data_IF_439289511061
#
_entry.id   IF_439289511061
#
_cell.length_a   1.000
_cell.length_b   1.000
_cell.length_c   1.000
_cell.angle_alpha   90.00
_cell.angle_beta   90.00
_cell.angle_gamma   90.00
#
_symmetry.space_group_name_H-M   'P 1'
#
loop_
_entity.id
_entity.type
_entity.pdbx_description
1 polymer ?
#
# COMPACT_ATOMS: atom_id res chain seq x y z
N UNK A 1 -13.59 -64.43 69.25
CA UNK A 1 -12.40 -64.76 67.73
C UNK A 1 -12.85 -64.89 66.83
N UNK A 2 -13.40 -63.89 66.17
CA UNK A 2 -13.52 -64.17 64.34
C UNK A 2 -12.93 -63.01 63.68
N UNK A 3 -11.59 -63.29 63.65
CA UNK A 3 -10.77 -62.48 62.64
C UNK A 3 -10.51 -63.64 61.69
N UNK A 4 -10.55 -64.78 61.40
CA UNK A 4 -9.78 -65.78 60.92
C UNK A 4 -10.66 -65.46 59.04
N UNK A 5 -11.89 -65.04 59.51
CA UNK A 5 -13.13 -65.10 58.89
C UNK A 5 -12.62 -63.94 57.61
N UNK A 6 -12.88 -62.88 58.32
CA UNK A 6 -12.58 -61.58 57.40
C UNK A 6 -11.26 -61.89 56.50
N UNK A 7 -10.42 -62.37 56.67
CA UNK A 7 -9.11 -62.89 56.20
C UNK A 7 -8.89 -63.32 54.89
N UNK A 8 -9.91 -64.08 55.00
CA UNK A 8 -9.85 -65.41 53.74
C UNK A 8 -10.98 -64.73 52.89
N UNK A 9 -12.33 -64.02 53.14
CA UNK A 9 -12.89 -63.24 52.19
C UNK A 9 -12.11 -61.93 51.57
N UNK A 10 -11.41 -61.44 52.43
CA UNK A 10 -10.54 -60.02 51.85
C UNK A 10 -10.13 -60.58 50.84
N UNK A 11 -9.00 -61.96 50.71
CA UNK A 11 -8.20 -62.40 49.49
C UNK A 11 -9.13 -63.18 48.30
N UNK A 12 -10.43 -63.27 48.64
CA UNK A 12 -10.98 -63.54 47.39
C UNK A 12 -11.57 -62.87 46.63
N UNK A 13 -11.91 -61.48 47.57
CA UNK A 13 -12.29 -60.40 46.41
C UNK A 13 -11.43 -59.47 46.86
N UNK A 14 -9.86 -59.58 47.19
CA UNK A 14 -8.64 -58.87 46.29
C UNK A 14 -8.84 -58.67 44.89
N UNK A 15 -8.75 -60.04 43.79
CA UNK A 15 -8.80 -59.61 42.29
C UNK A 15 -10.14 -59.15 41.93
N UNK A 16 -11.26 -58.91 42.71
CA UNK A 16 -11.90 -58.37 41.99
C UNK A 16 -11.66 -57.02 41.76
N UNK A 17 -11.20 -56.03 43.25
CA UNK A 17 -10.58 -54.82 43.17
C UNK A 17 -10.12 -54.32 42.29
N UNK A 18 -9.09 -55.28 42.41
CA UNK A 18 -7.54 -55.12 40.86
C UNK A 18 -8.25 -54.85 39.78
N UNK A 19 -9.20 -55.81 39.04
CA UNK A 19 -9.87 -55.48 38.19
C UNK A 19 -10.77 -54.15 37.86
N UNK A 20 -11.52 -53.90 38.97
CA UNK A 20 -12.19 -52.77 38.78
C UNK A 20 -11.07 -51.40 39.14
N UNK A 21 -10.62 -51.65 39.11
CA UNK A 21 -9.27 -50.33 39.43
C UNK A 21 -8.27 -50.34 37.86
N UNK A 22 -8.13 -51.55 37.38
CA UNK A 22 -7.71 -51.56 36.25
C UNK A 22 -9.18 -51.11 34.98
N UNK A 23 -10.09 -51.23 35.25
CA UNK A 23 -11.42 -50.95 34.85
C UNK A 23 -11.47 -49.39 34.48
N UNK A 24 -11.25 -48.86 35.63
CA UNK A 24 -10.75 -47.31 36.09
C UNK A 24 -10.04 -46.78 35.61
N UNK A 25 -9.08 -47.09 35.60
CA UNK A 25 -7.98 -46.39 35.07
C UNK A 25 -7.73 -46.53 33.81
N UNK A 26 -7.92 -47.61 33.22
CA UNK A 26 -8.18 -47.75 31.71
C UNK A 26 -9.77 -46.87 31.26
N UNK A 27 -10.84 -46.74 31.40
CA UNK A 27 -11.97 -45.85 31.07
C UNK A 27 -11.19 -44.28 31.03
N UNK A 28 -10.11 -44.46 32.10
CA UNK A 28 -9.44 -42.94 32.15
C UNK A 28 -8.77 -42.49 31.76
N UNK A 29 -7.72 -43.20 31.03
CA UNK A 29 -6.61 -43.46 29.85
C UNK A 29 -7.24 -43.09 28.73
N UNK A 30 -8.29 -43.37 28.55
CA UNK A 30 -9.36 -43.65 27.13
C UNK A 30 -9.78 -42.16 26.97
N UNK A 31 -10.51 -42.16 28.12
CA UNK A 31 -11.36 -40.72 27.82
C UNK A 31 -9.99 -39.27 27.71
N UNK A 32 -8.82 -39.46 28.27
CA UNK A 32 -7.78 -38.40 28.37
C UNK A 32 -7.68 -38.15 26.46
N UNK A 33 -7.05 -40.15 26.36
CA UNK A 33 -6.70 -39.91 24.74
C UNK A 33 -7.84 -38.89 24.08
N UNK A 34 -8.94 -39.26 24.23
CA UNK A 34 -10.08 -39.06 23.00
C UNK A 34 -10.11 -37.50 23.36
N UNK A 35 -10.07 -36.68 24.91
CA UNK A 35 -10.23 -35.42 24.80
C UNK A 35 -8.84 -34.72 23.96
N UNK A 36 -7.69 -35.09 24.27
CA UNK A 36 -6.39 -34.77 23.66
C UNK A 36 -6.12 -34.63 21.73
N UNK A 37 -7.02 -35.73 21.52
CA UNK A 37 -6.99 -35.93 19.75
C UNK A 37 -8.24 -35.13 19.31
N UNK A 38 -9.64 -34.59 20.43
CA UNK A 38 -10.27 -33.74 19.22
C UNK A 38 -10.15 -32.16 19.49
N UNK A 39 -8.88 -32.08 20.89
CA UNK A 39 -8.30 -30.79 21.28
C UNK A 39 -7.07 -30.80 19.55
N UNK A 40 -6.61 -31.22 19.18
CA UNK A 40 -5.57 -31.57 18.30
C UNK A 40 -5.93 -31.29 16.78
N UNK A 41 -7.54 -32.03 16.77
CA UNK A 41 -7.78 -31.84 15.74
C UNK A 41 -8.43 -30.46 15.01
N UNK A 42 -9.12 -29.78 16.61
CA UNK A 42 -9.44 -28.62 16.37
C UNK A 42 -8.39 -27.41 16.28
N UNK A 43 -7.50 -27.92 16.98
CA UNK A 43 -6.33 -26.88 16.82
C UNK A 43 -5.65 -26.78 15.59
N UNK A 44 -5.73 -27.69 14.55
CA UNK A 44 -5.49 -27.92 13.43
C UNK A 44 -6.20 -27.38 12.33
N UNK A 45 -7.63 -26.99 12.64
CA UNK A 45 -8.98 -26.70 11.84
C UNK A 45 -8.41 -25.46 12.10
N UNK A 46 -8.27 -24.90 13.48
CA UNK A 46 -7.94 -23.17 13.68
C UNK A 46 -6.50 -23.00 12.86
N UNK A 47 -5.71 -23.65 13.00
CA UNK A 47 -4.47 -23.07 12.19
C UNK A 47 -4.81 -22.53 10.41
N UNK A 48 -5.58 -23.32 10.37
CA UNK A 48 -5.79 -23.61 9.07
C UNK A 48 -6.64 -22.32 8.40
N UNK A 49 -7.54 -22.24 9.27
CA UNK A 49 -8.53 -21.28 9.40
C UNK A 49 -7.66 -19.66 9.69
N UNK A 50 -7.13 -19.70 11.09
CA UNK A 50 -6.05 -18.64 10.70
C UNK A 50 -5.10 -17.90 9.37
N UNK A 51 -4.49 -19.27 8.82
CA UNK A 51 -3.85 -19.37 7.75
C UNK A 51 -4.49 -18.62 6.90
N UNK A 52 -5.41 -19.14 6.10
CA UNK A 52 -6.75 -18.70 5.12
C UNK A 52 -6.57 -16.93 5.38
N UNK A 53 -7.42 -16.34 6.51
CA UNK A 53 -7.70 -15.47 7.11
C UNK A 53 -6.54 -14.63 6.65
N UNK A 54 -5.32 -14.80 7.09
CA UNK A 54 -4.36 -13.91 7.23
C UNK A 54 -3.57 -14.39 5.33
N UNK A 55 -3.84 -14.62 4.82
CA UNK A 55 -3.55 -15.35 3.30
C UNK A 55 -4.55 -14.19 2.76
N UNK A 56 -5.62 -13.72 3.08
CA UNK A 56 -6.97 -13.16 2.61
C UNK A 56 -6.66 -11.88 2.48
N UNK A 57 -6.51 -11.83 4.19
CA UNK A 57 -5.89 -10.23 4.17
C UNK A 57 -4.54 -9.36 3.74
N UNK A 58 -3.47 -10.30 3.52
CA UNK A 58 -2.16 -9.80 2.80
C UNK A 58 -2.93 -10.38 1.28
N UNK A 59 -3.48 -10.50 0.49
CA UNK A 59 -3.78 -10.52 -0.80
C UNK A 59 -4.54 -9.04 -0.95
N UNK A 60 -5.61 -8.78 0.13
CA UNK A 60 -6.11 -7.69 0.24
C UNK A 60 -5.11 -6.56 -0.13
N UNK A 61 -4.59 -6.56 1.17
CA UNK A 61 -3.39 -5.59 1.48
C UNK A 61 -2.67 -4.93 0.24
N UNK A 62 -2.31 -6.52 -0.42
CA UNK A 62 -1.32 -6.00 -1.48
C UNK A 62 -1.99 -5.45 -2.87
N UNK A 63 -3.62 -5.64 -2.98
CA UNK A 63 -4.72 -5.14 -4.29
C UNK A 63 -4.86 -3.61 -3.54
N UNK A 64 -4.61 -3.47 -2.49
CA UNK A 64 -5.10 -1.79 -1.52
C UNK A 64 -3.26 -0.80 -2.09
N UNK A 65 -2.41 -1.76 -1.76
CA UNK A 65 -0.86 -1.02 -1.95
C UNK A 65 -1.10 -0.79 -3.50
N UNK A 66 -1.18 -1.77 -4.29
CA UNK A 66 -1.27 -1.49 -5.90
C UNK A 66 -2.36 -0.43 -6.76
N UNK A 67 -3.31 -0.46 -5.96
CA UNK A 67 -4.14 0.55 -6.27
C UNK A 67 -3.51 1.81 -5.71
N UNK A 68 -3.45 1.91 -4.41
CA UNK A 68 -2.54 3.30 -4.20
C UNK A 68 -1.31 3.60 -5.20
N UNK A 69 -0.34 2.90 -5.36
CA UNK A 69 0.81 2.87 -6.14
C UNK A 69 0.46 3.64 -7.46
N UNK A 70 -0.60 2.83 -7.99
CA UNK A 70 -0.86 3.16 -9.82
C UNK A 70 -1.66 4.67 -9.32
N UNK A 71 -2.68 4.90 -8.44
CA UNK A 71 -3.34 6.51 -8.26
C UNK A 71 -1.99 7.37 -7.92
N UNK A 72 -0.41 7.07 -7.23
CA UNK A 72 0.41 7.95 -6.82
C UNK A 72 1.18 8.21 -8.06
N UNK A 73 1.02 7.19 -9.25
CA UNK A 73 1.82 7.29 -10.30
C UNK A 73 1.06 8.38 -11.00
N UNK A 74 -0.22 8.40 -11.21
CA UNK A 74 -1.27 8.88 -12.59
C UNK A 74 -0.92 10.16 -11.79
N UNK A 75 -1.31 10.83 -10.37
CA UNK A 75 -1.36 12.03 -9.67
C UNK A 75 0.65 12.81 -10.30
N UNK A 76 1.10 12.24 -9.52
CA UNK A 76 2.52 12.70 -9.91
C UNK A 76 2.94 13.11 -11.69
N UNK A 77 2.52 11.97 -12.51
CA UNK A 77 2.53 12.32 -13.92
C UNK A 77 1.77 13.49 -14.16
N UNK A 78 0.46 13.91 -13.69
CA UNK A 78 -0.16 14.48 -14.20
C UNK A 78 0.11 16.30 -13.35
N UNK A 79 1.31 16.18 -12.39
CA UNK A 79 2.14 17.43 -11.48
C UNK A 79 3.20 17.27 -12.56
N UNK A 80 3.85 16.79 -12.84
CA UNK A 80 4.65 16.70 -13.29
C UNK A 80 4.31 17.45 -15.27
N UNK A 81 3.25 17.21 -15.58
CA UNK A 81 2.51 17.55 -17.08
C UNK A 81 2.25 19.03 -16.43
N UNK A 82 1.21 19.58 -15.32
CA UNK A 82 0.98 20.81 -15.37
C UNK A 82 1.82 21.70 -14.75
N UNK A 83 3.38 21.12 -13.61
CA UNK A 83 4.36 22.19 -13.65
C UNK A 83 5.40 22.37 -14.57
N UNK A 84 5.55 21.46 -15.86
CA UNK A 84 5.87 21.85 -17.42
C UNK A 84 5.14 22.82 -18.10
N UNK A 85 4.11 22.52 -18.16
CA UNK A 85 3.00 23.66 -19.12
C UNK A 85 2.88 25.16 -18.23
N UNK A 86 3.12 25.18 -16.95
CA UNK A 86 3.15 26.27 -16.23
C UNK A 86 3.79 27.33 -16.26
N UNK A 87 5.64 26.50 -16.18
CA UNK A 87 6.74 26.49 -16.60
C UNK A 87 6.92 26.98 -18.26
N UNK A 88 6.43 26.64 -19.51
CA UNK A 88 6.02 27.07 -20.71
C UNK A 88 5.55 27.97 -20.66
N UNK A 89 4.10 28.18 -20.33
CA UNK A 89 3.52 29.19 -20.33
C UNK A 89 4.20 30.53 -19.42
N UNK A 90 4.90 30.50 -18.18
CA UNK A 90 5.50 31.73 -17.75
C UNK A 90 6.83 32.23 -18.00
N UNK A 91 7.39 31.37 -19.21
CA UNK A 91 8.51 31.97 -20.31
C UNK A 91 7.90 32.22 -21.49
N UNK A 92 6.68 31.58 -21.72
CA UNK A 92 6.38 32.75 -23.25
C UNK A 92 5.78 33.91 -22.69
N UNK A 93 5.03 33.84 -21.49
CA UNK A 93 4.46 35.43 -21.46
C UNK A 93 5.96 36.52 -20.84
N UNK A 94 7.07 35.68 -20.21
CA UNK A 94 7.92 36.60 -20.35
C UNK A 94 8.56 36.92 -21.70
N UNK A 95 8.44 36.33 -22.37
CA UNK A 95 9.30 36.46 -23.61
C UNK A 95 8.95 37.00 -24.64
N UNK A 96 7.20 37.32 -24.49
CA UNK A 96 5.95 37.87 -24.96
C UNK A 96 6.45 39.41 -24.53
N UNK A 97 6.56 39.52 -22.69
CA UNK A 97 6.57 40.44 -21.97
C UNK A 97 7.67 41.30 -22.74
N UNK A 98 8.64 41.01 -23.10
CA UNK A 98 10.05 41.55 -23.41
C UNK A 98 10.14 41.77 -24.98
N UNK A 99 9.46 41.23 -25.86
CA UNK A 99 9.08 41.58 -26.91
C UNK A 99 8.29 42.59 -27.25
N UNK A 100 7.52 42.58 -26.66
CA UNK A 100 6.47 44.17 -26.23
C UNK A 100 7.58 45.41 -25.87
N UNK A 101 8.25 45.23 -25.16
CA UNK A 101 8.82 46.24 -24.49
C UNK A 101 10.30 46.67 -25.50
N UNK A 102 10.91 45.48 -25.97
CA UNK A 102 11.78 45.86 -26.79
C UNK A 102 11.25 46.56 -28.40
N UNK A 103 10.36 46.18 -28.67
CA UNK A 103 9.63 46.93 -29.88
C UNK A 103 9.11 48.39 -29.13
N UNK A 104 8.44 48.25 -28.27
CA UNK A 104 8.26 49.96 -27.91
C UNK A 104 9.47 50.95 -27.45
N UNK A 105 10.19 50.10 -27.02
CA UNK A 105 11.48 50.98 -27.15
C UNK A 105 12.32 51.42 -28.07
N UNK A 106 12.27 50.71 -29.55
CA UNK A 106 13.08 50.67 -30.38
C UNK A 106 12.11 51.79 -31.42
N UNK A 107 10.85 51.54 -31.28
CA UNK A 107 9.90 52.32 -32.12
C UNK A 107 10.26 53.88 -31.44
N UNK A 108 10.00 53.96 -30.20
CA UNK A 108 10.54 55.26 -29.36
C UNK A 108 11.51 55.55 -29.73
N UNK A 109 12.88 55.30 -29.96
CA UNK A 109 14.26 55.63 -30.48
C UNK A 109 13.70 56.27 -31.71
N UNK A 110 13.33 55.67 -32.88
CA UNK A 110 13.51 55.63 -33.94
C UNK A 110 12.51 56.78 -34.23
N UNK A 111 11.36 57.09 -33.60
CA UNK A 111 10.93 58.32 -33.43
C UNK A 111 11.16 59.43 -33.14
N UNK A 112 12.41 59.39 -31.54
CA UNK A 112 13.71 60.44 -31.24
C UNK A 112 14.59 61.18 -32.02
N UNK A 113 14.71 59.84 -33.19
CA UNK A 113 16.08 60.34 -34.04
C UNK A 113 15.63 60.99 -35.22
N UNK A 114 14.16 61.22 -35.40
CA UNK A 114 13.50 61.92 -36.50
C UNK A 114 13.83 60.77 -37.79
N UNK A 115 14.31 60.08 -37.46
CA UNK A 115 14.13 58.50 -39.20
C UNK A 115 12.84 57.79 -39.11
N UNK A 116 11.98 58.27 -38.33
CA UNK A 116 10.85 57.21 -39.05
C UNK A 116 10.04 57.33 -39.55
N UNK A 117 9.17 56.78 -40.71
CA UNK A 117 7.67 56.93 -41.33
C UNK A 117 6.95 56.21 -41.22
N UNK A 118 5.52 56.97 -40.55
CA UNK A 118 4.42 56.20 -40.45
C UNK A 118 5.04 55.36 -39.07
N UNK A 119 5.97 55.75 -38.03
CA UNK A 119 5.97 55.04 -37.03
C UNK A 119 7.06 54.20 -37.04
N UNK A 120 7.72 53.60 -38.10
CA UNK A 120 9.24 52.59 -37.96
C UNK A 120 9.95 53.26 -38.57
N UNK A 121 10.86 52.97 -37.92
CA UNK A 121 12.41 53.89 -38.48
C UNK A 121 13.35 52.54 -38.66
N UNK A 122 14.74 52.59 -38.90
CA UNK A 122 15.72 51.74 -39.63
C UNK A 122 16.06 50.67 -38.61
N UNK A 123 15.80 50.96 -36.87
CA UNK A 123 16.43 49.89 -35.82
C UNK A 123 14.92 48.87 -35.84
N UNK A 124 13.80 49.63 -35.71
CA UNK A 124 12.65 48.88 -35.70
C UNK A 124 12.50 47.70 -36.91
N UNK A 125 12.69 48.38 -38.44
CA UNK A 125 12.78 47.62 -39.51
C UNK A 125 13.98 46.29 -39.27
N UNK A 126 14.77 46.84 -38.64
CA UNK A 126 15.94 45.91 -38.39
C UNK A 126 15.68 44.40 -37.17
N UNK A 127 15.01 45.48 -36.43
CA UNK A 127 14.10 44.09 -35.18
C UNK A 127 13.45 42.97 -36.13
N UNK A 128 12.69 43.64 -36.89
CA UNK A 128 11.66 42.69 -37.52
C UNK A 128 12.41 41.98 -38.62
N UNK A 129 13.00 41.92 -39.39
CA UNK A 129 13.89 41.30 -40.29
C UNK A 129 14.74 40.00 -39.38
N UNK A 130 15.05 40.57 -38.26
CA UNK A 130 15.62 39.36 -37.40
C UNK A 130 14.52 38.32 -36.81
N UNK A 131 13.71 38.88 -36.56
CA UNK A 131 12.15 38.30 -35.98
C UNK A 131 11.66 37.42 -37.21
N UNK A 132 11.79 38.13 -38.34
CA UNK A 132 11.63 36.61 -39.26
C UNK A 132 12.07 35.82 -40.31
N UNK A 133 13.61 36.33 -39.55
CA UNK A 133 14.83 35.12 -39.91
C UNK A 133 15.18 35.90 -41.38
N UNK A 134 15.20 37.02 -41.81
CA UNK A 134 15.90 37.53 -42.66
C UNK A 134 17.28 38.02 -42.14
#
# INVERSE_FOLDING_TARGET
MPWSSVWFWLRRLWPLWVVLLAAGLAYRAGYLKRDTAAEAEMAAVKAEWRQKQLAAELAYRAQLAAAAAEKQRWHDFAQVQSQKLAHTYARLDGQAGRMKQEIADVVQSDAAAGACVGGLGPDSLRLYRRALGY
#
